data_IF_330202719695
#
_entry.id   IF_330202719695
#
_cell.length_a   1.000
_cell.length_b   1.000
_cell.length_c   1.000
_cell.angle_alpha   90.00
_cell.angle_beta   90.00
_cell.angle_gamma   90.00
#
_symmetry.space_group_name_H-M   'P 1'
#
loop_
_entity.id
_entity.type
_entity.pdbx_description
1 polymer ?
#
# COMPACT_ATOMS: atom_id res chain seq x y z
N UNK A 1 -20.67 5.99 -13.35
CA UNK A 1 -20.04 5.74 -12.23
C UNK A 1 -19.10 6.04 -11.31
N UNK A 2 -18.45 6.21 -10.43
CA UNK A 2 -17.53 6.80 -9.30
C UNK A 2 -16.15 5.77 -10.23
N UNK A 3 -15.08 6.40 -9.89
CA UNK A 3 -13.46 5.67 -10.15
C UNK A 3 -13.17 4.32 -9.34
N UNK A 4 -14.05 4.88 -7.85
CA UNK A 4 -14.04 3.63 -7.21
C UNK A 4 -14.93 2.35 -7.12
N UNK A 5 -15.69 2.51 -7.65
CA UNK A 5 -16.98 1.34 -8.50
C UNK A 5 -15.95 0.41 -9.05
N UNK A 6 -15.33 1.32 -10.25
CA UNK A 6 -14.81 0.86 -12.00
C UNK A 6 -13.52 0.20 -11.49
N UNK A 7 -12.60 0.99 -10.61
CA UNK A 7 -11.42 0.23 -10.54
C UNK A 7 -10.74 -0.72 -9.57
N UNK A 8 -12.04 -0.89 -7.85
CA UNK A 8 -11.79 -1.23 -6.88
C UNK A 8 -13.40 -2.01 -6.63
N UNK A 9 -14.01 -2.26 -7.79
CA UNK A 9 -15.50 -3.07 -7.14
C UNK A 9 -16.20 -2.47 -5.96
N UNK A 10 -15.98 -1.30 -5.31
CA UNK A 10 -16.44 -0.66 -4.06
C UNK A 10 -17.59 -0.34 -4.56
N UNK A 11 -18.75 -0.93 -4.12
CA UNK A 11 -20.21 -0.23 -4.43
C UNK A 11 -20.80 0.39 -3.27
N UNK A 12 -20.56 0.25 -2.40
CA UNK A 12 -20.55 0.98 -1.22
C UNK A 12 -20.08 1.15 0.31
N UNK A 13 -20.48 1.23 1.48
CA UNK A 13 -20.05 1.50 2.95
C UNK A 13 -19.17 -0.49 3.32
N UNK A 14 -19.99 -1.55 2.59
CA UNK A 14 -19.56 -2.11 3.24
C UNK A 14 -18.30 -2.50 2.88
N UNK A 15 -18.28 -2.74 1.05
CA UNK A 15 -17.41 -3.27 0.27
C UNK A 15 -16.13 -2.47 0.99
N UNK A 16 -16.44 -0.79 0.96
CA UNK A 16 -15.41 -0.24 1.39
C UNK A 16 -14.64 -0.54 2.54
N UNK A 17 -15.22 -0.86 3.61
CA UNK A 17 -14.74 -0.96 4.87
C UNK A 17 -14.22 -2.54 5.05
N UNK A 18 -14.93 -3.13 4.15
CA UNK A 18 -13.45 -4.59 4.16
C UNK A 18 -12.28 -4.53 3.30
N UNK A 19 -12.09 -3.46 2.44
CA UNK A 19 -11.48 -3.36 1.82
C UNK A 19 -9.99 -2.94 2.23
N UNK A 20 -10.48 -1.64 3.17
CA UNK A 20 -9.53 -1.01 4.44
C UNK A 20 -9.03 -2.12 5.75
N UNK A 21 -10.10 -2.57 6.17
CA UNK A 21 -9.21 -4.02 6.72
C UNK A 21 -8.51 -4.99 6.11
N UNK A 22 -9.22 -5.20 5.49
CA UNK A 22 -8.13 -6.05 4.25
C UNK A 22 -6.25 -5.74 4.18
N UNK A 23 -6.38 -4.44 3.90
CA UNK A 23 -5.00 -3.83 3.15
C UNK A 23 -4.37 -3.11 4.42
N UNK A 24 -5.06 -3.15 5.89
CA UNK A 24 -4.51 -2.81 7.01
C UNK A 24 -4.12 -4.38 7.69
N UNK A 25 -4.76 -5.14 7.53
CA UNK A 25 -4.35 -7.13 7.76
C UNK A 25 -3.24 -7.29 7.05
N UNK A 26 -3.98 -7.68 6.03
CA UNK A 26 -2.95 -8.65 5.05
C UNK A 26 -2.41 -8.10 3.85
N UNK A 27 -3.58 -7.63 2.68
CA UNK A 27 -2.63 -7.02 2.02
C UNK A 27 -1.74 -7.52 1.08
N UNK A 28 -0.64 -6.16 0.73
CA UNK A 28 0.33 -7.12 0.29
C UNK A 28 2.22 -7.65 0.78
N UNK A 29 1.68 -6.88 2.50
CA UNK A 29 2.36 -7.95 3.76
C UNK A 29 2.31 -9.13 3.30
N UNK A 30 0.99 -9.69 4.03
CA UNK A 30 0.77 -10.88 3.69
C UNK A 30 1.58 -11.57 2.68
N UNK A 31 1.00 -11.20 1.46
CA UNK A 31 1.37 -11.72 0.00
C UNK A 31 2.66 -11.86 -0.17
N UNK A 32 3.53 -10.83 0.04
CA UNK A 32 5.13 -11.06 -0.09
C UNK A 32 5.59 -11.34 0.85
N UNK A 33 5.17 -11.63 2.13
CA UNK A 33 5.43 -12.98 3.28
C UNK A 33 5.04 -14.38 2.70
N UNK A 34 4.12 -14.71 2.08
CA UNK A 34 4.01 -16.53 2.19
C UNK A 34 4.76 -16.46 0.25
N UNK A 35 4.92 -15.36 -0.44
CA UNK A 35 5.52 -15.69 -1.57
C UNK A 35 6.73 -15.95 -1.28
N UNK A 36 7.89 -14.69 -0.30
CA UNK A 36 9.14 -14.95 0.17
C UNK A 36 8.87 -16.98 1.03
N UNK A 37 7.75 -17.15 1.56
CA UNK A 37 8.60 -18.19 2.10
C UNK A 37 8.45 -19.77 1.46
N UNK A 38 7.14 -19.57 0.35
CA UNK A 38 6.93 -20.58 -0.68
C UNK A 38 8.32 -20.97 -1.34
N UNK A 39 8.42 -22.28 -1.43
CA UNK A 39 10.19 -23.05 -2.09
C UNK A 39 9.83 -22.73 -3.68
N UNK A 40 8.52 -22.92 -4.32
CA UNK A 40 8.17 -22.73 -5.81
C UNK A 40 6.70 -21.89 -5.98
N UNK A 41 6.18 -21.72 -6.73
CA UNK A 41 4.99 -20.77 -7.00
C UNK A 41 4.40 -21.87 -7.10
N UNK A 42 4.21 -23.14 -7.35
CA UNK A 42 3.22 -24.32 -7.94
C UNK A 42 2.40 -24.21 -5.90
N UNK A 43 3.27 -24.26 -5.58
CA UNK A 43 2.45 -24.46 -3.66
C UNK A 43 1.65 -22.83 -3.38
N UNK A 44 1.51 -22.39 -4.33
CA UNK A 44 0.61 -21.13 -4.16
C UNK A 44 -0.47 -20.73 -5.22
N UNK A 45 -0.23 -21.86 -5.72
CA UNK A 45 -1.84 -22.25 -6.88
C UNK A 45 -2.82 -23.48 -6.60
N UNK A 46 -3.92 -22.91 -6.94
CA UNK A 46 -5.03 -23.71 -7.04
C UNK A 46 -5.58 -24.69 -8.27
N UNK A 47 -6.55 -25.52 -8.32
CA UNK A 47 -6.98 -25.57 -9.66
C UNK A 47 -8.10 -24.76 -10.44
N UNK A 48 -8.50 -23.72 -9.37
CA UNK A 48 -9.71 -22.94 -9.59
C UNK A 48 -9.10 -21.65 -10.85
N UNK A 49 -7.92 -21.65 -10.80
CA UNK A 49 -7.31 -20.39 -11.16
C UNK A 49 -6.80 -20.32 -13.06
N UNK A 50 -6.99 -19.27 -12.96
CA UNK A 50 -6.72 -19.29 -14.09
C UNK A 50 -5.33 -19.44 -14.77
N UNK A 51 -5.43 -19.09 -16.43
CA UNK A 51 -3.96 -19.11 -16.70
C UNK A 51 -3.36 -17.34 -16.73
N UNK A 52 -4.26 -16.93 -16.36
CA UNK A 52 -3.59 -14.88 -16.00
C UNK A 52 -3.41 -15.08 -14.82
N UNK A 53 -4.13 -16.01 -14.04
CA UNK A 53 -3.41 -16.07 -12.60
C UNK A 53 -2.80 -16.87 -11.96
N UNK A 54 -2.20 -17.59 -12.59
CA UNK A 54 -0.92 -18.63 -12.50
C UNK A 54 0.06 -17.49 -13.16
N UNK A 55 0.14 -16.94 -14.11
CA UNK A 55 1.25 -16.09 -14.32
C UNK A 55 1.17 -15.56 -13.99
N UNK A 56 0.70 -14.43 -12.86
CA UNK A 56 0.93 -13.23 -11.93
C UNK A 56 1.24 -13.46 -10.66
N UNK A 57 0.91 -15.31 -10.33
CA UNK A 57 1.47 -15.98 -9.73
C UNK A 57 2.94 -16.19 -9.07
N UNK A 58 3.09 -16.77 -10.45
CA UNK A 58 4.68 -16.85 -11.09
C UNK A 58 5.68 -15.59 -11.15
N UNK A 59 4.93 -14.65 -11.74
CA UNK A 59 5.93 -13.12 -11.38
C UNK A 59 5.89 -12.45 -9.91
N UNK A 60 4.96 -12.60 -9.57
CA UNK A 60 4.79 -12.20 -8.15
C UNK A 60 5.84 -13.02 -7.08
N UNK A 61 5.80 -14.86 -6.90
CA UNK A 61 6.59 -15.28 -6.13
C UNK A 61 7.92 -14.86 -7.09
N UNK A 62 8.46 -15.01 -8.25
CA UNK A 62 9.71 -14.54 -8.94
C UNK A 62 10.43 -13.10 -8.00
N UNK A 63 9.61 -11.72 -7.94
CA UNK A 63 9.82 -10.72 -7.40
C UNK A 63 9.87 -11.12 -5.98
N UNK A 64 9.12 -11.49 -5.12
CA UNK A 64 9.53 -11.85 -3.40
C UNK A 64 10.75 -12.70 -3.26
N UNK A 65 11.00 -13.62 -4.19
CA UNK A 65 12.25 -14.33 -3.82
C UNK A 65 13.29 -13.76 -4.65
N UNK A 66 12.99 -12.24 -4.84
CA UNK A 66 14.63 -11.79 -5.15
C UNK A 66 14.90 -10.73 -4.42
N UNK A 67 13.78 -10.05 -4.01
CA UNK A 67 14.23 -9.54 -2.79
C UNK A 67 13.54 -9.64 -1.42
N UNK A 68 13.00 -10.81 -1.09
CA UNK A 68 13.02 -10.97 0.27
C UNK A 68 14.36 -11.02 1.34
N UNK A 69 15.09 -10.81 1.02
CA UNK A 69 16.91 -10.91 1.52
C UNK A 69 16.52 -9.61 1.84
N UNK A 70 16.51 -8.33 0.96
CA UNK A 70 17.32 -7.18 1.04
C UNK A 70 15.72 -6.53 2.18
N UNK A 71 14.25 -7.14 2.06
CA UNK A 71 13.00 -5.91 2.87
C UNK A 71 12.43 -6.95 3.47
N UNK A 72 12.40 -7.05 4.81
CA UNK A 72 10.95 -7.82 5.32
C UNK A 72 9.61 -6.91 4.86
N UNK A 73 8.46 -8.21 5.06
CA UNK A 73 7.43 -8.08 4.69
C UNK A 73 6.56 -6.86 5.38
N UNK A 74 7.51 -6.49 6.28
CA UNK A 74 6.36 -4.99 6.58
C UNK A 74 6.87 -3.73 5.84
N UNK A 75 7.90 -3.88 5.02
CA UNK A 75 8.31 -2.92 4.54
C UNK A 75 6.82 -2.87 3.53
N UNK A 76 6.31 -3.44 3.01
CA UNK A 76 4.82 -3.16 2.45
C UNK A 76 3.93 -2.61 2.87
N UNK A 77 4.14 -2.03 4.00
CA UNK A 77 3.21 -1.24 4.30
C UNK A 77 2.66 0.15 4.30
N UNK A 78 3.82 0.84 3.43
CA UNK A 78 3.29 2.43 2.52
C UNK A 78 2.65 2.02 1.43
N UNK A 79 2.76 1.11 0.76
CA UNK A 79 1.66 0.76 -0.07
C UNK A 79 0.62 -0.03 0.35
N UNK A 80 0.23 -0.73 1.47
CA UNK A 80 -0.93 -1.13 1.66
C UNK A 80 -1.94 0.13 2.43
N UNK A 81 -0.93 0.95 3.13
CA UNK A 81 -1.66 1.85 4.16
C UNK A 81 -2.13 2.93 3.37
N UNK A 82 -0.65 3.47 2.37
CA UNK A 82 -1.09 4.46 1.53
C UNK A 82 -2.69 4.39 0.85
N UNK A 83 -2.64 3.20 0.03
CA UNK A 83 -3.84 2.70 -0.53
C UNK A 83 -5.02 2.73 0.54
N UNK A 84 -5.47 2.29 1.76
CA UNK A 84 -5.87 2.12 2.33
C UNK A 84 -6.92 4.20 3.17
N UNK A 85 -5.61 4.82 3.30
CA UNK A 85 -5.97 5.82 3.03
C UNK A 85 -6.26 6.83 2.28
N UNK A 86 -5.73 6.55 1.34
CA UNK A 86 -6.87 7.01 0.03
C UNK A 86 -8.05 6.45 -0.10
N UNK A 87 -8.45 5.58 0.03
CA UNK A 87 -9.95 4.74 0.34
C UNK A 87 -10.89 5.29 1.23
N UNK A 88 -10.11 5.74 2.36
CA UNK A 88 -10.43 6.19 3.66
C UNK A 88 -11.50 7.87 3.34
N UNK A 89 -10.47 8.25 2.44
CA UNK A 89 -10.80 9.58 2.24
C UNK A 89 -11.65 9.99 1.12
N UNK A 90 -11.43 9.15 -0.10
CA UNK A 90 -12.82 8.90 -0.87
C UNK A 90 -14.05 8.16 -0.45
N UNK A 91 -13.98 7.60 0.34
CA UNK A 91 -15.26 6.98 1.18
C UNK A 91 -16.07 8.05 1.87
N UNK A 92 -15.08 8.82 2.55
CA UNK A 92 -15.72 9.97 3.26
C UNK A 92 -16.05 10.90 2.10
N UNK A 93 -15.13 11.40 1.43
CA UNK A 93 -16.04 12.54 0.05
C UNK A 93 -16.93 12.24 -0.31
N UNK A 94 -17.34 10.60 -1.16
CA UNK A 94 -18.51 9.69 -1.49
C UNK A 94 -19.72 9.61 -0.34
N UNK A 95 -19.20 10.16 0.88
CA UNK A 95 -20.29 9.97 1.87
C UNK A 95 -21.11 8.95 2.34
N UNK A 96 -20.11 7.59 2.18
CA UNK A 96 -20.55 6.43 2.37
C UNK A 96 -19.55 6.18 4.42
N UNK A 97 -18.81 7.44 4.37
CA UNK A 97 -18.54 7.23 6.13
C UNK A 97 -18.72 8.69 6.51
N UNK A 98 -18.23 8.65 7.60
CA UNK A 98 -18.49 10.53 7.87
C UNK A 98 -16.92 11.17 8.24
N UNK A 99 -16.70 12.37 8.51
CA UNK A 99 -15.65 13.04 8.57
C UNK A 99 -14.58 12.31 10.16
N UNK A 100 -15.64 11.90 10.92
CA UNK A 100 -15.09 11.44 12.13
C UNK A 100 -14.47 9.88 12.35
N UNK A 101 -15.61 9.25 11.62
CA UNK A 101 -14.71 7.81 10.91
C UNK A 101 -14.07 7.72 10.40
N UNK A 102 -13.70 8.44 8.98
CA UNK A 102 -12.65 8.52 8.45
C UNK A 102 -11.09 9.41 9.14
N UNK A 103 -11.49 10.17 9.89
CA UNK A 103 -10.06 10.50 11.17
C UNK A 103 -10.01 9.21 12.06
N UNK A 104 -10.76 8.65 12.77
CA UNK A 104 -10.54 7.28 13.42
C UNK A 104 -9.85 6.63 12.66
N UNK A 105 -10.48 6.20 11.63
CA UNK A 105 -9.12 5.17 10.50
C UNK A 105 -8.06 5.50 10.03
N UNK A 106 -7.94 7.17 9.83
CA UNK A 106 -6.82 7.37 9.37
C UNK A 106 -5.59 7.24 10.41
N UNK A 107 -6.43 7.59 11.62
CA UNK A 107 -5.17 7.30 12.81
C UNK A 107 -4.88 6.18 13.04
N UNK A 108 -5.21 4.76 12.94
CA UNK A 108 -5.62 3.46 12.94
C UNK A 108 -4.56 3.17 12.12
N UNK A 109 -4.44 3.73 11.07
CA UNK A 109 -3.63 3.15 9.95
C UNK A 109 -2.20 4.20 10.03
N UNK A 110 -2.60 5.09 10.95
CA UNK A 110 -1.02 6.11 11.29
C UNK A 110 -0.58 4.89 12.35
N UNK A 111 -0.65 4.29 12.94
CA UNK A 111 -0.43 3.79 14.56
C UNK A 111 0.41 2.31 13.58
N UNK A 112 -0.46 2.05 12.44
CA UNK A 112 0.40 0.38 11.82
C UNK A 112 1.30 0.84 11.09
N UNK A 113 1.58 1.69 10.25
CA UNK A 113 2.91 2.32 9.59
C UNK A 113 3.51 2.48 10.21
N UNK A 114 3.65 3.29 11.54
CA UNK A 114 5.32 3.40 12.51
C UNK A 114 5.75 2.84 13.05
N UNK A 115 4.55 1.24 13.38
CA UNK A 115 5.56 -0.30 13.81
C UNK A 115 6.47 -0.60 12.67
N UNK A 116 6.11 -0.02 11.10
CA UNK A 116 6.88 -0.80 10.38
C UNK A 116 8.04 0.29 9.75
N UNK A 117 7.33 1.58 9.62
CA UNK A 117 8.12 2.44 8.96
C UNK A 117 8.74 3.72 9.72
N UNK A 118 9.93 4.15 9.32
CA UNK A 118 10.27 5.40 10.50
C UNK A 118 10.51 6.82 9.89
N UNK A 119 10.08 6.75 8.67
CA UNK A 119 9.65 8.65 7.70
C UNK A 119 9.22 8.56 6.35
N UNK A 120 8.51 9.71 6.45
CA UNK A 120 8.26 9.71 5.03
C UNK A 120 8.84 9.43 3.88
N UNK A 121 10.28 9.69 4.25
CA UNK A 121 11.44 9.16 2.94
C UNK A 121 11.06 7.53 2.84
N UNK A 122 11.07 6.65 3.80
CA UNK A 122 11.00 5.42 3.92
C UNK A 122 9.41 4.92 3.27
N UNK A 123 8.17 5.42 3.51
CA UNK A 123 7.04 5.66 3.41
C UNK A 123 6.88 5.87 1.50
N UNK A 124 7.44 6.44 0.88
CA UNK A 124 7.48 6.32 -0.07
C UNK A 124 8.52 5.57 -1.01
N UNK A 125 9.52 5.13 -0.65
CA UNK A 125 10.11 3.88 -0.80
C UNK A 125 9.46 3.08 -0.65
N UNK A 126 8.78 2.61 0.13
CA UNK A 126 7.74 1.46 0.46
C UNK A 126 6.82 1.30 -0.61
N UNK A 127 6.10 2.64 -0.98
CA UNK A 127 5.29 2.60 -1.32
C UNK A 127 5.41 2.43 -3.18
N UNK A 128 6.40 3.25 -3.65
CA UNK A 128 6.78 2.74 -4.86
C UNK A 128 7.21 1.05 -5.31
N UNK A 129 8.33 0.55 -4.20
CA UNK A 129 8.33 -1.25 -4.08
C UNK A 129 6.90 -1.42 -3.76
N UNK A 130 6.39 -1.25 -3.26
CA UNK A 130 5.03 -2.45 -3.77
C UNK A 130 4.11 -1.77 -4.75
N UNK A 131 4.01 -0.60 -5.38
CA UNK A 131 3.71 -0.78 -6.76
C UNK A 131 4.52 -1.20 -7.99
N UNK A 132 5.93 -1.40 -7.84
CA UNK A 132 6.45 -2.10 -8.87
C UNK A 132 5.94 -3.19 -8.51
N UNK A 133 5.96 -4.12 -7.51
CA UNK A 133 5.21 -5.60 -7.44
C UNK A 133 3.64 -5.57 -8.40
N UNK A 134 3.19 -4.65 -7.58
CA UNK A 134 1.75 -4.46 -8.38
C UNK A 134 1.49 -4.68 -9.52
N UNK A 135 2.28 -3.82 -10.26
CA UNK A 135 2.79 -3.29 -11.79
C UNK A 135 3.08 -5.13 -12.54
N UNK A 136 3.96 -5.72 -11.98
CA UNK A 136 5.10 -6.77 -12.43
C UNK A 136 3.58 -8.14 -12.48
N UNK A 137 2.75 -8.32 -11.44
CA UNK A 137 1.97 -9.03 -10.88
C UNK A 137 1.25 -8.92 -12.13
N UNK A 138 0.58 -7.72 -12.80
CA UNK A 138 -0.63 -7.52 -13.85
C UNK A 138 -0.13 -7.70 -15.36
N UNK A 139 1.29 -7.99 -15.12
CA UNK A 139 2.29 -8.08 -16.47
C UNK A 139 2.40 -6.86 -17.39
N UNK A 140 1.91 -5.49 -16.79
CA UNK A 140 1.82 -4.45 -17.08
C UNK A 140 2.99 -4.20 -18.08
N UNK A 141 3.24 -3.50 -19.09
CA UNK A 141 4.75 -3.32 -19.85
C UNK A 141 5.21 -1.75 -19.46
N UNK A 142 3.27 -1.08 -18.70
CA UNK A 142 3.88 0.17 -18.88
C UNK A 142 4.55 0.57 -17.04
N UNK A 143 5.21 -0.35 -16.26
CA UNK A 143 5.30 -0.50 -15.40
C UNK A 143 6.77 0.76 -14.98
N UNK A 144 7.69 0.73 -15.82
CA UNK A 144 8.09 2.08 -15.83
C UNK A 144 7.90 3.23 -16.26
N UNK A 145 7.14 3.75 -17.05
CA UNK A 145 6.45 5.13 -17.00
C UNK A 145 5.20 4.86 -15.96
N UNK A 146 4.65 4.32 -15.01
CA UNK A 146 3.74 4.45 -14.40
C UNK A 146 5.05 5.10 -12.87
N UNK A 147 5.97 3.97 -12.70
CA UNK A 147 7.15 4.23 -11.42
C UNK A 147 7.75 5.72 -11.45
N UNK A 148 8.18 5.71 -12.86
CA UNK A 148 8.51 6.91 -13.37
C UNK A 148 7.59 8.15 -12.64
N UNK A 149 6.24 8.42 -12.79
CA UNK A 149 5.38 9.09 -12.29
C UNK A 149 4.90 9.51 -10.76
N UNK A 150 5.16 8.28 -10.14
CA UNK A 150 4.95 8.34 -8.81
C UNK A 150 6.58 8.54 -8.12
N UNK A 151 7.26 8.38 -8.87
CA UNK A 151 8.86 8.78 -8.15
C UNK A 151 8.64 10.38 -8.09
N UNK A 152 8.50 10.88 -9.43
CA UNK A 152 8.53 12.20 -9.21
C UNK A 152 7.20 12.85 -8.12
N UNK A 153 6.54 12.66 -8.57
CA UNK A 153 5.40 12.49 -7.52
C UNK A 153 5.90 12.86 -5.69
N UNK A 154 6.23 11.67 -5.61
CA UNK A 154 6.80 10.98 -4.47
C UNK A 154 7.90 12.33 -3.80
N UNK A 155 8.78 12.49 -4.93
CA UNK A 155 9.92 13.60 -4.69
C UNK A 155 9.29 15.08 -4.59
N UNK A 156 8.41 15.62 -5.35
CA UNK A 156 7.66 16.48 -4.91
C UNK A 156 7.26 16.86 -4.15
N UNK A 157 6.90 15.81 -3.23
CA UNK A 157 6.10 15.55 -2.03
C UNK A 157 7.04 15.93 -0.63
N UNK A 158 8.80 15.53 -0.81
CA UNK A 158 9.67 14.98 0.20
C UNK A 158 10.02 15.91 -0.33
N UNK A 159 10.49 16.92 -1.52
CA UNK A 159 11.66 18.17 -1.31
C UNK A 159 10.82 19.85 -1.93
N UNK A 160 9.76 19.60 -2.42
CA UNK A 160 9.13 20.79 -3.20
C UNK A 160 8.73 20.69 -4.09
N UNK A 161 8.25 21.57 -5.33
CA UNK A 161 8.70 21.88 -7.00
C UNK A 161 9.73 23.00 -6.62
N UNK A 162 9.66 23.72 -7.71
CA UNK A 162 10.77 24.16 -8.08
C UNK A 162 10.45 25.89 -7.60
N UNK A 163 9.48 25.83 -7.30
CA UNK A 163 8.60 27.68 -6.73
C UNK A 163 7.97 27.33 -5.66
N UNK A 164 8.62 26.19 -4.73
CA UNK A 164 8.01 25.70 -3.25
C UNK A 164 8.78 25.94 -2.42
N UNK A 165 8.57 26.38 -1.28
CA UNK A 165 9.85 26.03 -0.55
C UNK A 165 9.40 24.79 0.64
N UNK A 166 10.19 23.54 -0.04
CA UNK A 166 9.85 22.30 0.30
C UNK A 166 8.42 21.52 -0.03
N UNK A 167 8.70 20.11 -0.28
CA UNK A 167 7.69 19.34 0.11
C UNK A 167 6.25 19.47 0.99
N UNK A 168 5.91 19.12 0.60
CA UNK A 168 4.16 19.38 1.50
C UNK A 168 3.84 18.31 3.05
N UNK A 169 5.60 16.94 2.63
CA UNK A 169 5.45 16.02 4.04
C UNK A 169 6.32 17.19 4.87
N UNK A 170 6.71 18.12 4.47
CA UNK A 170 7.84 18.64 5.47
C UNK A 170 7.02 19.35 6.17
N UNK A 171 5.57 19.86 6.19
CA UNK A 171 4.46 20.54 6.70
C UNK A 171 3.85 19.67 7.62
N UNK A 172 4.15 17.89 7.31
CA UNK A 172 2.62 17.37 8.06
C UNK A 172 4.40 16.11 8.57
N UNK A 173 4.33 16.49 10.23
CA UNK A 173 5.44 15.71 10.34
C UNK A 173 5.12 14.16 10.37
N UNK A 174 6.27 13.01 10.67
CA UNK A 174 6.32 11.52 10.37
C UNK A 174 4.65 11.42 11.89
N UNK A 175 4.49 10.70 11.56
CA UNK A 175 2.91 10.14 12.62
C UNK A 175 3.77 9.85 14.33
N UNK A 176 3.84 10.56 15.47
CA UNK A 176 4.15 10.06 16.11
C UNK A 176 3.75 8.54 16.89
N UNK A 177 4.89 7.80 16.85
CA UNK A 177 4.22 6.29 17.66
C UNK A 177 3.72 6.67 19.18
N UNK A 178 2.37 6.25 18.95
CA UNK A 178 1.86 6.27 20.70
C UNK A 178 2.53 5.79 21.68
N UNK A 179 2.98 6.43 22.58
CA UNK A 179 3.31 6.02 23.72
C UNK A 179 2.76 5.22 24.43
N UNK A 180 2.69 3.82 23.88
CA UNK A 180 2.45 2.82 25.41
C UNK A 180 2.74 2.75 26.78
N UNK A 181 2.55 3.62 27.72
CA UNK A 181 2.74 3.86 28.70
C UNK A 181 1.95 2.89 29.79
N UNK A 182 2.79 1.76 30.09
CA UNK A 182 2.80 1.57 31.82
C UNK A 182 3.62 1.99 32.17
N UNK A 183 3.99 2.49 33.01
CA UNK A 183 4.73 3.48 33.89
C UNK A 183 4.93 2.21 34.95
N UNK A 184 6.07 1.35 35.03
CA UNK A 184 5.88 0.57 36.23
C UNK A 184 6.51 1.19 37.49
#
# INVERSE_FOLDING_TARGET
GSLVRRSWGIGGRGDLLDMIRYLAQDGYILRFQLYGEAASPEELMDETMDEDELESTKRAWRFAQRYKSQYAPGFMAGWDIGRAAMLTRWGCYLGWITESEASGILWDLSQKVVDELHSWREFAQSYLFGGLMWKLLCGDSSAGSYLGYIADAATDLLTGKADQDGGQWRDCPWPAQRKIGFVL
#
